data_IF_514192479327
#
_entry.id   IF_514192479327
#
_cell.length_a   1.000
_cell.length_b   1.000
_cell.length_c   1.000
_cell.angle_alpha   90.00
_cell.angle_beta   90.00
_cell.angle_gamma   90.00
#
_symmetry.space_group_name_H-M   'P 1'
#
loop_
_entity.id
_entity.type
_entity.pdbx_description
1 polymer ?
#
# COMPACT_ATOMS: atom_id res chain seq x y z
N UNK A 1 -49.28 36.52 12.17
CA UNK A 1 -48.60 35.45 11.49
C UNK A 1 -47.64 36.11 10.75
N UNK A 2 -46.56 35.98 10.91
CA UNK A 2 -45.55 34.84 10.58
C UNK A 2 -44.47 34.82 8.84
N UNK A 3 -43.39 35.89 8.83
CA UNK A 3 -42.50 35.65 8.03
C UNK A 3 -41.33 35.67 8.59
N UNK A 4 -41.16 34.60 9.46
CA UNK A 4 -39.30 34.13 9.95
C UNK A 4 -39.30 32.92 9.31
N UNK A 5 -40.08 31.91 8.50
CA UNK A 5 -39.38 30.79 8.30
C UNK A 5 -38.77 30.81 6.71
N UNK A 6 -38.76 31.90 6.10
CA UNK A 6 -37.85 32.03 5.08
C UNK A 6 -36.28 31.89 5.37
N UNK A 7 -35.63 32.63 6.29
CA UNK A 7 -34.42 32.36 6.65
C UNK A 7 -34.10 31.49 7.84
N UNK A 8 -35.17 30.43 8.09
CA UNK A 8 -34.77 29.15 8.48
C UNK A 8 -34.65 27.87 7.38
N UNK A 9 -34.99 28.02 6.15
CA UNK A 9 -35.13 27.42 4.99
C UNK A 9 -33.87 27.14 3.84
N UNK A 10 -33.26 28.62 3.76
CA UNK A 10 -32.06 28.61 3.34
C UNK A 10 -30.66 28.52 4.09
N UNK A 11 -30.62 28.33 5.71
CA UNK A 11 -29.59 27.84 6.53
C UNK A 11 -30.35 26.34 6.30
N UNK A 12 -31.23 25.56 6.23
CA UNK A 12 -31.18 24.19 6.24
C UNK A 12 -31.14 23.79 5.33
N UNK A 13 -31.17 24.33 3.60
CA UNK A 13 -30.49 24.14 2.59
C UNK A 13 -29.58 23.89 2.38
N UNK A 14 -28.30 24.47 3.11
CA UNK A 14 -26.79 24.44 3.11
C UNK A 14 -26.05 23.53 4.30
N UNK A 15 -27.17 23.14 5.45
CA UNK A 15 -26.46 22.49 5.82
C UNK A 15 -26.52 20.81 5.64
N UNK A 16 -27.87 20.37 4.55
CA UNK A 16 -27.73 19.33 4.58
C UNK A 16 -26.76 19.06 3.33
N UNK A 17 -26.04 19.89 2.03
CA UNK A 17 -25.17 19.29 1.60
C UNK A 17 -23.65 18.93 2.29
N UNK A 18 -23.48 19.33 3.42
CA UNK A 18 -22.18 18.76 4.36
C UNK A 18 -22.44 17.74 4.72
N UNK A 19 -23.09 16.56 4.48
CA UNK A 19 -23.26 14.98 4.65
C UNK A 19 -22.65 14.17 3.45
N UNK A 20 -21.69 13.42 3.79
CA UNK A 20 -21.48 12.16 2.66
C UNK A 20 -20.48 12.78 1.62
N UNK A 21 -19.11 13.87 2.03
CA UNK A 21 -18.29 13.60 0.88
C UNK A 21 -17.64 12.02 1.48
N UNK A 22 -17.71 10.94 1.12
CA UNK A 22 -16.66 10.01 1.49
C UNK A 22 -15.63 10.99 0.23
N UNK A 23 -14.23 10.57 1.18
CA UNK A 23 -13.32 11.57 0.26
C UNK A 23 -12.67 10.30 -0.16
N UNK A 24 -12.76 10.24 -1.32
CA UNK A 24 -12.22 9.85 -2.68
C UNK A 24 -10.97 9.63 -2.10
N UNK A 25 -9.74 8.77 -1.78
CA UNK A 25 -8.64 8.73 -1.74
C UNK A 25 -8.56 8.95 -3.36
N UNK A 26 -7.95 10.10 -4.11
CA UNK A 26 -7.54 10.52 -5.07
C UNK A 26 -6.33 9.12 -5.03
N UNK A 27 -6.22 8.72 -6.43
CA UNK A 27 -5.04 7.97 -6.52
C UNK A 27 -3.70 8.57 -6.37
N UNK A 28 -3.54 8.05 -5.21
CA UNK A 28 -2.12 8.60 -4.35
C UNK A 28 -1.10 8.53 -4.97
N UNK A 29 -0.57 9.47 -5.75
CA UNK A 29 0.71 9.84 -6.83
C UNK A 29 1.73 8.88 -6.53
N UNK A 30 2.53 9.33 -5.35
CA UNK A 30 3.70 8.55 -4.66
C UNK A 30 3.49 6.93 -4.51
N UNK A 31 2.43 6.80 -4.18
CA UNK A 31 1.84 5.58 -3.86
C UNK A 31 2.64 5.11 -2.40
N UNK A 32 2.31 5.89 -1.23
CA UNK A 32 3.06 5.31 -0.34
C UNK A 32 2.94 4.59 0.41
N UNK A 33 3.64 3.56 1.33
CA UNK A 33 3.71 2.12 1.97
C UNK A 33 4.85 2.47 2.87
N UNK A 34 4.09 1.99 4.18
CA UNK A 34 5.00 2.13 5.06
C UNK A 34 5.30 0.57 5.23
N UNK A 35 6.85 0.11 5.60
CA UNK A 35 7.35 -1.02 5.69
C UNK A 35 7.50 -1.31 7.36
N UNK A 36 7.98 -2.47 7.86
CA UNK A 36 8.22 -2.45 9.08
C UNK A 36 9.06 -3.95 8.68
N UNK A 37 10.50 -4.07 8.79
CA UNK A 37 11.46 -5.15 8.99
C UNK A 37 11.83 -5.68 9.96
N UNK A 38 11.51 -6.99 10.61
CA UNK A 38 12.11 -7.59 12.36
C UNK A 38 13.67 -8.01 11.70
N UNK A 39 14.11 -8.14 10.93
CA UNK A 39 15.07 -8.23 10.73
C UNK A 39 16.20 -7.54 9.38
N UNK A 40 17.60 -7.39 9.45
CA UNK A 40 18.20 -6.68 7.62
C UNK A 40 17.25 -7.31 6.89
N UNK A 41 16.85 -6.38 5.54
CA UNK A 41 16.77 -6.65 4.38
C UNK A 41 17.33 -6.12 3.53
N UNK A 42 18.17 -7.00 2.57
CA UNK A 42 18.47 -5.97 1.07
C UNK A 42 17.57 -5.52 0.24
N UNK A 43 18.04 -3.96 -0.14
CA UNK A 43 17.48 -4.03 -0.77
C UNK A 43 18.95 -3.38 -2.40
N UNK A 44 18.52 -3.18 -3.59
CA UNK A 44 19.55 -2.86 -4.30
C UNK A 44 20.84 -1.85 -3.67
N UNK A 45 22.08 -2.03 -3.58
CA UNK A 45 23.10 -1.35 -2.94
C UNK A 45 23.17 -0.78 -1.81
N UNK A 46 21.86 -1.18 -0.76
CA UNK A 46 21.83 -0.82 0.21
C UNK A 46 21.40 -2.37 1.16
N UNK A 47 21.98 -2.60 2.48
CA UNK A 47 21.24 -3.19 3.65
C UNK A 47 20.04 -2.62 4.52
N UNK A 48 19.14 -2.51 4.55
CA UNK A 48 18.45 -1.93 5.80
C UNK A 48 18.31 -2.55 6.95
N UNK A 49 18.26 -2.02 7.93
CA UNK A 49 18.48 -2.37 8.97
C UNK A 49 17.05 -2.83 9.63
N UNK A 50 16.99 -3.20 10.96
CA UNK A 50 15.38 -3.81 11.55
C UNK A 50 14.95 -2.72 11.64
N UNK A 51 13.67 -2.02 11.26
CA UNK A 51 12.97 -1.41 11.61
C UNK A 51 11.88 -0.63 10.75
N UNK A 52 11.47 0.71 10.93
CA UNK A 52 10.07 0.98 10.09
C UNK A 52 10.50 2.28 8.83
N UNK A 53 9.91 1.89 7.89
CA UNK A 53 10.68 2.42 6.66
C UNK A 53 9.36 2.98 5.93
N UNK A 54 9.55 4.06 5.07
CA UNK A 54 8.40 4.54 4.12
C UNK A 54 9.57 4.17 2.79
N UNK A 55 8.83 3.69 1.71
CA UNK A 55 9.01 3.35 0.32
C UNK A 55 7.67 4.08 -0.44
N UNK A 56 7.66 4.74 -1.20
CA UNK A 56 7.33 5.47 -1.89
C UNK A 56 7.93 5.98 -3.76
N UNK A 57 7.14 6.20 -4.87
CA UNK A 57 7.56 6.85 -5.78
C UNK A 57 7.97 8.39 -5.57
N UNK A 58 9.33 8.32 -6.67
CA UNK A 58 9.80 9.47 -6.54
C UNK A 58 8.67 10.56 -7.58
N UNK A 59 8.21 11.77 -6.55
CA UNK A 59 7.43 12.87 -8.01
C UNK A 59 8.22 13.34 -9.01
N UNK A 60 7.98 12.77 -10.17
CA UNK A 60 8.41 12.47 -11.36
C UNK A 60 7.47 12.33 -12.59
N UNK A 61 6.85 12.97 -13.54
CA UNK A 61 5.51 13.25 -14.50
C UNK A 61 6.53 12.38 -15.70
N UNK A 62 7.75 11.69 -15.72
CA UNK A 62 7.99 10.89 -16.89
C UNK A 62 8.63 9.79 -16.04
N UNK A 63 8.76 10.02 -15.15
CA UNK A 63 9.53 8.17 -14.52
C UNK A 63 8.84 7.79 -13.47
N UNK A 64 8.03 6.96 -13.24
CA UNK A 64 7.37 6.31 -12.25
C UNK A 64 7.75 5.13 -11.85
N UNK A 65 9.19 4.90 -11.77
CA UNK A 65 10.26 3.59 -11.69
C UNK A 65 11.03 3.72 -10.60
N UNK A 66 10.80 4.70 -10.21
CA UNK A 66 11.93 5.47 -9.14
C UNK A 66 11.36 5.27 -7.60
N UNK A 67 11.45 4.53 -7.12
CA UNK A 67 11.56 4.34 -5.42
C UNK A 67 12.58 4.84 -4.95
N UNK A 68 11.79 5.58 -3.88
CA UNK A 68 12.73 6.40 -2.66
C UNK A 68 12.53 5.33 -1.53
N UNK A 69 13.55 5.32 -0.56
CA UNK A 69 13.37 4.73 0.64
C UNK A 69 13.93 5.64 2.22
N UNK A 70 12.56 6.02 2.81
CA UNK A 70 12.90 6.44 4.08
C UNK A 70 13.10 5.41 5.35
N UNK A 71 14.13 5.71 6.29
CA UNK A 71 13.87 4.83 7.46
C UNK A 71 13.38 6.44 8.10
N UNK A 72 12.30 5.66 9.73
CA UNK A 72 11.34 6.06 10.28
C UNK A 72 11.79 6.32 11.94
N UNK A 73 12.32 7.51 12.48
CA UNK A 73 12.84 7.17 13.91
C UNK A 73 11.56 6.79 14.57
N UNK A 74 11.86 6.69 15.97
CA UNK A 74 11.10 7.05 16.98
C UNK A 74 10.26 7.97 17.12
N UNK A 75 10.81 9.13 16.50
CA UNK A 75 9.81 10.75 16.63
C UNK A 75 8.67 10.62 15.59
N UNK A 76 8.89 9.75 14.35
CA UNK A 76 7.78 9.64 13.44
C UNK A 76 8.99 10.30 11.82
N UNK A 77 10.37 11.37 12.34
CA UNK A 77 10.80 12.06 11.44
C UNK A 77 11.49 10.62 9.78
N UNK A 78 10.77 10.93 9.40
CA UNK A 78 11.85 10.08 7.37
C UNK A 78 12.88 10.46 7.27
N UNK A 79 14.27 9.97 7.08
CA UNK A 79 15.41 10.06 7.02
C UNK A 79 15.56 9.39 5.85
N UNK A 80 15.96 10.05 4.38
CA UNK A 80 16.29 9.21 3.01
C UNK A 80 17.52 8.48 3.19
N UNK A 81 17.10 7.16 2.41
CA UNK A 81 18.28 6.16 2.56
C UNK A 81 18.31 5.57 1.18
N UNK A 82 17.57 5.49 0.03
CA UNK A 82 18.29 5.10 -1.16
C UNK A 82 16.91 5.70 -2.09
N UNK A 83 17.29 5.74 -3.59
CA UNK A 83 16.93 5.90 -4.67
C UNK A 83 16.87 4.85 -5.64
N UNK A 84 15.83 4.40 -5.93
CA UNK A 84 16.28 2.86 -6.73
C UNK A 84 15.42 2.89 -7.64
N UNK A 85 16.03 2.74 -8.85
CA UNK A 85 15.16 2.45 -9.81
C UNK A 85 14.54 1.27 -10.60
N UNK A 86 13.86 1.09 -10.98
CA UNK A 86 13.33 -0.58 -10.60
C UNK A 86 12.49 -0.66 -12.00
N UNK A 87 12.13 -1.97 -12.27
CA UNK A 87 11.11 -1.98 -13.72
C UNK A 87 9.51 -2.98 -13.00
N UNK A 88 8.92 -2.16 -13.89
CA UNK A 88 7.29 -2.72 -13.69
C UNK A 88 7.27 -4.30 -13.39
N UNK A 89 6.51 -4.92 -12.50
CA UNK A 89 6.28 -6.42 -12.13
C UNK A 89 4.35 -6.55 -12.19
N UNK A 90 4.18 -6.92 -13.72
CA UNK A 90 2.66 -6.78 -14.16
C UNK A 90 2.05 -8.80 -12.79
N UNK A 91 0.70 -8.25 -12.29
CA UNK A 91 0.25 -9.64 -11.58
C UNK A 91 -1.51 -9.51 -12.77
N UNK A 92 -1.42 -10.88 -12.85
CA UNK A 92 -2.75 -11.30 -13.19
C UNK A 92 -3.78 -10.80 -12.18
N UNK A 93 -4.04 -11.16 -10.54
CA UNK A 93 -4.58 -10.78 -9.55
C UNK A 93 -4.27 -9.36 -9.13
N UNK A 94 -4.76 -8.22 -9.04
CA UNK A 94 -4.48 -6.80 -7.81
C UNK A 94 -4.53 -7.02 -6.54
N UNK A 95 -3.29 -6.86 -6.07
CA UNK A 95 -3.58 -7.16 -4.47
C UNK A 95 -4.53 -5.95 -3.93
N UNK A 96 -5.36 -6.51 -2.92
CA UNK A 96 -6.42 -5.84 -2.17
C UNK A 96 -5.34 -5.32 -1.29
N UNK A 97 -4.55 -5.67 -1.11
CA UNK A 97 -3.53 -5.05 0.59
C UNK A 97 -1.97 -4.58 -0.08
N UNK A 98 -1.20 -3.98 0.86
CA UNK A 98 0.26 -4.05 1.18
C UNK A 98 0.55 -5.04 0.24
N UNK A 99 1.43 -5.51 -0.61
CA UNK A 99 2.43 -6.76 -0.85
C UNK A 99 3.72 -6.34 -0.99
N UNK A 100 4.82 -6.80 -0.38
CA UNK A 100 6.16 -7.46 -0.72
C UNK A 100 6.43 -8.72 -1.42
N UNK A 101 7.12 -9.11 -2.33
CA UNK A 101 7.37 -10.40 -2.61
C UNK A 101 8.87 -10.12 -2.36
N UNK A 102 9.60 -11.53 -1.92
CA UNK A 102 11.21 -11.48 -1.53
C UNK A 102 11.71 -12.31 -2.31
N UNK A 103 12.97 -11.89 -2.64
CA UNK A 103 14.00 -13.05 -3.42
C UNK A 103 14.04 -14.42 -2.83
N UNK A 104 13.98 -15.72 -4.01
CA UNK A 104 14.54 -16.78 -3.06
C UNK A 104 15.74 -16.43 -3.04
N UNK A 105 16.58 -16.91 -2.00
CA UNK A 105 17.72 -17.40 -1.47
C UNK A 105 18.40 -18.42 -0.66
N UNK A 106 19.48 -18.53 -0.78
CA UNK A 106 19.61 -19.52 0.47
C UNK A 106 19.33 -19.48 2.10
N UNK A 107 19.36 -21.19 2.35
CA UNK A 107 19.10 -20.53 3.76
C UNK A 107 19.97 -19.97 4.57
N UNK A 108 19.85 -18.63 5.26
CA UNK A 108 21.27 -18.28 6.33
C UNK A 108 21.27 -16.34 5.36
N UNK A 109 21.35 -16.26 3.93
CA UNK A 109 21.24 -15.30 3.43
C UNK A 109 20.61 -14.40 3.75
N UNK A 110 20.71 -12.74 3.63
CA UNK A 110 19.57 -11.96 4.46
C UNK A 110 18.28 -11.64 3.41
N UNK A 111 17.45 -11.70 3.89
CA UNK A 111 16.11 -11.28 2.97
C UNK A 111 16.79 -10.46 1.97
N UNK A 112 16.22 -10.56 0.88
CA UNK A 112 15.72 -9.46 -0.47
C UNK A 112 14.47 -9.05 -0.84
N UNK A 113 13.88 -7.75 -1.04
CA UNK A 113 13.07 -7.38 -1.75
C UNK A 113 13.33 -7.83 -3.36
N UNK A 114 12.10 -8.20 -3.60
CA UNK A 114 12.16 -8.82 -4.92
C UNK A 114 11.29 -7.67 -6.07
N UNK A 115 10.12 -7.76 -5.16
CA UNK A 115 9.31 -6.49 -5.66
C UNK A 115 8.13 -6.42 -4.87
N UNK A 116 7.78 -4.91 -5.24
CA UNK A 116 6.89 -3.99 -4.33
C UNK A 116 5.84 -3.45 -5.03
N UNK A 117 4.54 -3.85 -4.44
CA UNK A 117 3.15 -4.25 -4.87
C UNK A 117 1.99 -3.06 -4.34
N UNK A 118 1.42 -1.90 -4.76
CA UNK A 118 0.71 -0.87 -4.13
C UNK A 118 -0.94 -1.27 -4.37
N UNK A 119 -1.84 -1.29 -3.21
CA UNK A 119 -3.05 -2.06 -3.12
C UNK A 119 -4.09 -1.47 -4.33
N UNK A 120 -4.42 -1.88 -5.15
CA UNK A 120 -5.41 -1.79 -6.06
C UNK A 120 -4.73 -1.74 -7.47
N UNK A 121 -3.19 -1.41 -7.29
CA UNK A 121 -2.50 -1.89 -8.76
C UNK A 121 -2.22 -2.95 -9.15
N UNK A 122 -2.36 -3.55 -10.56
CA UNK A 122 -2.25 -4.59 -11.38
C UNK A 122 -0.56 -4.92 -11.41
N UNK A 123 0.02 -3.59 -11.51
CA UNK A 123 1.46 -3.67 -11.75
C UNK A 123 2.33 -3.33 -9.96
N UNK A 124 3.39 -3.90 -10.10
CA UNK A 124 4.69 -3.14 -8.46
C UNK A 124 5.73 -2.99 -9.33
N UNK A 125 6.88 -2.41 -8.63
CA UNK A 125 8.22 -2.35 -8.77
C UNK A 125 9.10 -3.57 -8.70
N UNK A 126 9.88 -4.03 -9.34
CA UNK A 126 10.79 -5.19 -9.52
C UNK A 126 12.01 -4.49 -9.31
N UNK A 127 12.71 -5.38 -8.39
CA UNK A 127 14.07 -4.29 -7.59
C UNK A 127 15.17 -4.75 -8.30
N UNK A 128 16.01 -4.63 -9.24
CA UNK A 128 17.25 -5.27 -10.06
C UNK A 128 18.16 -4.88 -9.33
N UNK A 129 18.55 -6.32 -9.09
CA UNK A 129 20.06 -6.62 -8.18
C UNK A 129 20.99 -6.43 -9.15
N UNK A 130 22.46 -5.91 -9.40
CA UNK A 130 23.25 -6.18 -10.05
C UNK A 130 24.05 -7.34 -9.53
N UNK A 131 24.92 -8.14 -10.56
CA UNK A 131 25.27 -9.59 -10.49
C UNK A 131 26.03 -9.59 -9.31
N UNK A 132 26.93 -8.93 -9.11
CA UNK A 132 27.82 -8.80 -7.81
C UNK A 132 26.90 -9.46 -6.51
N UNK A 133 26.11 -8.65 -6.37
CA UNK A 133 25.17 -9.01 -4.79
C UNK A 133 23.97 -10.14 -4.72
N UNK A 134 24.04 -10.32 -6.09
CA UNK A 134 23.41 -11.81 -5.81
C UNK A 134 24.35 -12.76 -5.99
N UNK A 135 25.53 -12.72 -6.32
CA UNK A 135 27.12 -13.52 -6.43
C UNK A 135 27.67 -13.74 -4.97
N UNK A 136 27.84 -12.64 -4.42
CA UNK A 136 28.03 -12.57 -2.71
C UNK A 136 27.06 -13.02 -2.06
N UNK A 137 25.81 -12.94 -2.14
CA UNK A 137 24.85 -13.48 -0.95
C UNK A 137 25.04 -15.11 -1.47
N UNK A 138 25.17 -15.60 -2.81
CA UNK A 138 25.73 -17.08 -2.82
C UNK A 138 26.88 -17.42 -2.03
N UNK A 139 27.79 -16.82 -2.15
CA UNK A 139 29.47 -17.12 -1.82
C UNK A 139 29.34 -16.78 -0.20
N UNK A 140 28.60 -16.04 0.28
CA UNK A 140 28.52 -16.14 2.02
C UNK A 140 28.37 -17.57 2.81
N UNK A 141 27.65 -18.31 2.29
CA UNK A 141 27.27 -19.50 2.68
C UNK A 141 28.28 -20.33 2.76
N UNK A 142 29.13 -20.26 3.92
CA UNK A 142 29.88 -21.87 4.30
C UNK A 142 28.79 -22.48 4.24
N UNK A 143 28.89 -23.92 4.31
CA UNK A 143 28.17 -25.00 5.05
C UNK A 143 28.18 -24.96 6.18
N UNK A 144 26.62 -25.30 6.98
CA UNK A 144 26.79 -25.37 8.28
C UNK A 144 27.59 -26.48 9.08
N UNK A 145 28.35 -26.33 9.94
CA UNK A 145 29.53 -27.14 10.49
C UNK A 145 28.35 -28.21 10.83
N UNK A 146 28.84 -28.93 10.49
CA UNK A 146 28.24 -30.59 9.92
C UNK A 146 28.00 -31.33 11.56
N UNK A 147 26.66 -31.02 11.49
CA UNK A 147 25.89 -31.56 12.71
C UNK A 147 26.85 -32.36 13.53
N UNK A 148 27.15 -31.99 14.90
CA UNK A 148 27.91 -33.13 15.53
C UNK A 148 27.22 -33.82 16.29
N UNK A 149 27.14 -35.03 15.18
CA UNK A 149 26.02 -36.03 15.75
C UNK A 149 25.84 -36.14 17.08
N UNK A 150 25.14 -36.47 18.53
CA UNK A 150 24.95 -36.34 19.56
C UNK A 150 25.28 -38.29 19.82
N UNK A 151 26.79 -38.30 19.51
CA UNK A 151 26.66 -40.24 20.06
C UNK A 151 26.15 -40.28 21.27
N UNK A 152 24.60 -40.89 21.81
CA UNK A 152 24.26 -41.50 22.61
C UNK A 152 24.94 -42.71 23.09
N UNK A 153 25.40 -42.71 24.32
CA UNK A 153 25.09 -43.97 25.47
C UNK A 153 24.25 -43.32 27.00
N UNK A 154 24.24 -44.42 27.43
CA UNK A 154 22.58 -45.47 27.34
C UNK A 154 22.02 -45.01 28.61
N UNK A 155 20.65 -45.51 28.84
CA UNK A 155 19.86 -45.66 30.04
C UNK A 155 20.16 -47.06 30.68
N UNK A 156 19.80 -47.87 31.60
CA UNK A 156 18.72 -46.72 32.48
C UNK A 156 19.32 -47.44 34.30
N UNK A 157 18.47 -47.78 35.88
CA UNK A 157 17.12 -47.62 35.62
C UNK A 157 16.75 -46.59 36.62
N UNK A 158 15.29 -47.16 36.55
CA UNK A 158 13.93 -46.69 37.11
C UNK A 158 14.45 -46.64 38.71
N UNK A 159 13.78 -46.53 39.87
CA UNK A 159 12.51 -45.33 40.10
C UNK A 159 12.38 -45.21 41.54
N UNK A 160 11.73 -44.11 42.16
CA UNK A 160 10.47 -43.95 42.35
C UNK A 160 9.74 -42.24 42.06
N UNK A 161 8.57 -42.34 42.27
CA UNK A 161 7.66 -41.31 42.16
C UNK A 161 7.08 -40.64 43.75
N UNK A 162 6.79 -39.11 43.89
CA UNK A 162 6.39 -38.34 44.47
C UNK A 162 6.77 -36.99 44.10
N UNK A 163 5.50 -35.84 44.37
CA UNK A 163 4.12 -35.46 44.30
C UNK A 163 3.97 -34.51 43.37
N UNK A 164 2.96 -34.04 42.67
CA UNK A 164 1.60 -33.01 42.36
C UNK A 164 2.27 -31.87 42.26
N UNK A 165 1.26 -31.23 41.34
CA UNK A 165 1.09 -29.70 40.49
C UNK A 165 0.59 -28.70 40.84
N UNK A 166 0.20 -27.70 40.64
CA UNK A 166 -0.06 -27.26 39.39
C UNK A 166 0.11 -26.07 38.68
N UNK A 167 -0.30 -25.45 37.65
CA UNK A 167 -1.00 -24.49 36.88
C UNK A 167 0.31 -24.26 35.82
N UNK A 168 -0.78 -25.07 34.42
CA UNK A 168 -0.74 -24.45 33.06
C UNK A 168 -2.26 -23.68 33.14
N UNK A 169 -1.85 -22.19 32.83
CA UNK A 169 -3.37 -21.57 32.37
C UNK A 169 -2.46 -20.44 31.24
N UNK A 170 -2.87 -20.82 29.82
CA UNK A 170 -2.97 -19.62 28.72
C UNK A 170 -2.25 -18.01 28.69
N UNK A 171 -1.78 -17.77 27.85
CA UNK A 171 -2.40 -16.53 26.82
C UNK A 171 -1.98 -16.54 25.71
N UNK A 172 -2.84 -16.94 24.57
CA UNK A 172 -3.30 -16.81 23.58
C UNK A 172 -2.82 -15.67 22.78
N UNK A 173 -1.72 -15.21 21.69
CA UNK A 173 -1.71 -13.90 20.52
C UNK A 173 -1.30 -14.98 19.14
N UNK A 174 -2.22 -14.37 18.59
CA UNK A 174 -2.66 -15.39 17.13
C UNK A 174 -1.60 -14.71 16.09
N UNK A 175 -1.00 -15.67 15.68
CA UNK A 175 0.02 -15.83 14.51
C UNK A 175 -0.61 -15.60 13.16
N UNK A 176 -0.92 -14.06 12.68
CA UNK A 176 -0.70 -14.24 11.37
C UNK A 176 -0.14 -14.84 10.40
N UNK A 177 -0.89 -15.63 9.70
CA UNK A 177 -0.43 -16.41 8.52
C UNK A 177 0.47 -15.67 7.13
N UNK A 178 1.48 -15.58 7.34
CA UNK A 178 2.72 -14.73 5.69
C UNK A 178 2.47 -16.08 4.83
N UNK A 179 1.22 -16.32 4.11
CA UNK A 179 0.71 -17.49 2.96
C UNK A 179 1.55 -17.66 2.04
N UNK A 180 2.55 -18.16 2.20
CA UNK A 180 4.20 -18.55 1.17
C UNK A 180 3.12 -20.28 0.10
N UNK A 181 2.57 -19.61 -1.07
CA UNK A 181 1.98 -20.57 -1.83
C UNK A 181 3.24 -20.78 -2.83
N UNK A 182 3.62 -22.02 -2.80
CA UNK A 182 3.92 -22.75 -4.17
C UNK A 182 3.23 -23.26 -4.47
N UNK A 183 2.81 -23.66 -5.83
CA UNK A 183 1.91 -24.53 -6.57
C UNK A 183 2.72 -24.53 -7.71
N UNK A 184 3.34 -25.20 -8.55
CA UNK A 184 4.09 -25.20 -10.09
C UNK A 184 2.94 -26.96 -10.18
N UNK A 185 2.26 -26.73 -11.81
CA UNK A 185 1.64 -27.81 -12.58
C UNK A 185 0.30 -27.23 -12.21
N UNK A 186 -0.59 -27.02 -13.72
CA UNK A 186 -0.99 -27.88 -14.25
C UNK A 186 -0.93 -26.89 -15.38
N UNK A 187 0.01 -27.35 -16.63
CA UNK A 187 -0.81 -26.85 -18.02
C UNK A 187 -1.73 -27.70 -18.74
N UNK A 188 -2.95 -27.17 -18.83
CA UNK A 188 -3.64 -28.04 -19.48
C UNK A 188 -4.12 -27.15 -20.71
N UNK A 189 -3.49 -27.15 -21.86
CA UNK A 189 -3.83 -27.07 -23.55
C UNK A 189 -5.58 -27.17 -23.65
N UNK A 190 -6.15 -26.25 -23.93
CA UNK A 190 -7.15 -26.59 -24.33
C UNK A 190 -7.53 -24.99 -25.01
N UNK A 191 -7.43 -25.79 -27.21
CA UNK A 191 -7.73 -25.37 -28.01
C UNK A 191 -8.54 -24.21 -27.75
N UNK A 192 -7.95 -23.46 -28.87
CA UNK A 192 -8.78 -22.09 -29.88
C UNK A 192 -9.98 -22.64 -30.62
N UNK A 193 -11.13 -22.37 -30.62
CA UNK A 193 -12.08 -21.96 -31.92
C UNK A 193 -11.98 -20.59 -31.76
N UNK A 194 -11.10 -20.15 -33.45
CA UNK A 194 -11.63 -19.32 -33.97
C UNK A 194 -12.99 -18.85 -34.43
N UNK A 195 -13.75 -18.13 -33.48
CA UNK A 195 -15.05 -17.46 -33.81
C UNK A 195 -14.97 -16.03 -34.57
N UNK A 196 -15.02 -16.04 -35.94
CA UNK A 196 -15.22 -15.29 -36.81
C UNK A 196 -16.80 -14.43 -36.42
N UNK A 197 -16.92 -13.84 -35.82
CA UNK A 197 -18.11 -13.28 -35.49
C UNK A 197 -17.90 -11.75 -34.79
N UNK A 198 -17.18 -10.64 -35.48
CA UNK A 198 -17.25 -9.34 -35.09
C UNK A 198 -18.74 -8.55 -35.45
N UNK A 199 -19.48 -8.31 -34.49
CA UNK A 199 -20.99 -7.43 -34.65
C UNK A 199 -19.72 -5.87 -34.45
N UNK A 200 -20.04 -5.07 -35.63
CA UNK A 200 -19.47 -4.23 -35.79
C UNK A 200 -19.58 -2.69 -34.11
N UNK A 201 -18.58 -2.41 -34.26
CA UNK A 201 -18.23 -1.72 -33.21
C UNK A 201 -19.67 -0.49 -32.75
N UNK A 202 -20.13 -1.18 -31.29
CA UNK A 202 -20.77 0.07 -30.67
C UNK A 202 -20.06 0.65 -29.81
N UNK A 203 -19.23 2.03 -30.45
CA UNK A 203 -18.29 2.97 -30.08
C UNK A 203 -19.57 3.62 -29.07
N UNK A 204 -19.86 3.47 -27.87
CA UNK A 204 -20.44 3.89 -26.56
C UNK A 204 -18.90 4.41 -26.32
N UNK A 205 -18.56 6.05 -26.35
CA UNK A 205 -17.66 6.26 -25.36
C UNK A 205 -18.30 6.41 -23.99
N UNK A 206 -17.85 6.10 -23.06
CA UNK A 206 -17.98 6.31 -21.65
C UNK A 206 -18.19 7.56 -21.52
N UNK A 207 -19.24 8.14 -20.69
CA UNK A 207 -19.71 9.40 -20.65
C UNK A 207 -18.10 10.20 -19.69
N UNK A 208 -17.55 10.86 -20.56
CA UNK A 208 -16.57 11.28 -19.42
C UNK A 208 -16.77 13.31 -19.50
N UNK A 209 -18.05 13.56 -19.10
CA UNK A 209 -18.85 14.29 -19.16
C UNK A 209 -18.33 14.58 -17.48
N UNK A 210 -17.52 14.69 -16.78
CA UNK A 210 -17.30 14.75 -15.36
C UNK A 210 -18.49 16.27 -14.89
N UNK A 211 -18.29 16.24 -13.84
CA UNK A 211 -19.51 17.63 -12.92
C UNK A 211 -18.48 18.80 -13.33
N UNK A 212 -18.22 19.14 -14.42
CA UNK A 212 -17.88 20.56 -14.47
C UNK A 212 -18.64 21.49 -14.88
N UNK A 213 -19.96 21.68 -15.03
CA UNK A 213 -21.01 22.28 -15.14
C UNK A 213 -21.42 22.57 -13.80
N UNK A 214 -21.43 21.60 -12.56
CA UNK A 214 -21.58 21.66 -11.21
C UNK A 214 -20.79 22.62 -10.63
N UNK A 215 -19.34 22.38 -11.16
CA UNK A 215 -18.03 23.49 -11.02
C UNK A 215 -18.47 24.39 -11.02
N UNK A 216 -18.76 24.90 -12.40
CA UNK A 216 -19.22 26.41 -13.11
C UNK A 216 -20.35 27.09 -12.21
N UNK A 217 -21.12 26.52 -11.80
CA UNK A 217 -22.55 26.49 -11.12
C UNK A 217 -22.27 26.92 -10.13
N UNK A 218 -21.31 26.39 -9.41
CA UNK A 218 -20.85 26.80 -8.18
C UNK A 218 -19.93 28.07 -7.69
N UNK A 219 -19.24 28.25 -8.38
CA UNK A 219 -18.17 29.26 -9.04
C UNK A 219 -19.20 30.79 -9.07
N UNK A 220 -20.30 30.81 -9.80
CA UNK A 220 -21.59 31.73 -10.50
C UNK A 220 -22.05 32.09 -9.05
N UNK A 221 -22.55 31.14 -7.93
CA UNK A 221 -23.63 30.98 -6.86
C UNK A 221 -22.62 32.09 -5.57
N UNK A 222 -21.09 31.80 -6.03
CA UNK A 222 -20.25 32.63 -5.21
C UNK A 222 -19.72 33.82 -5.46
N UNK A 223 -19.80 34.30 -6.22
CA UNK A 223 -19.73 35.26 -7.13
C UNK A 223 -21.29 36.33 -6.76
N UNK A 224 -21.90 35.72 -7.49
CA UNK A 224 -23.23 36.47 -6.94
C UNK A 224 -23.30 36.23 -5.57
N UNK A 225 -23.52 35.52 -4.96
CA UNK A 225 -23.43 36.39 -3.05
C UNK A 225 -22.54 36.95 -3.08
N UNK A 226 -21.77 36.89 -3.20
CA UNK A 226 -20.46 38.01 -2.75
C UNK A 226 -20.79 40.23 -3.09
N UNK A 227 -21.51 40.02 -4.51
CA UNK A 227 -21.81 41.36 -5.06
C UNK A 227 -23.11 41.13 -4.29
N UNK A 228 -23.83 40.29 -4.05
CA UNK A 228 -25.04 40.62 -3.51
C UNK A 228 -24.63 41.46 -2.07
N UNK A 229 -23.88 40.86 -1.40
CA UNK A 229 -23.39 40.92 0.52
C UNK A 229 -22.55 42.46 0.05
N UNK A 230 -21.88 42.74 -0.80
CA UNK A 230 -21.15 44.46 -1.18
C UNK A 230 -22.40 45.34 -1.59
N UNK A 231 -23.12 45.11 -1.96
CA UNK A 231 -24.61 45.91 -2.32
C UNK A 231 -25.39 46.44 -0.93
N UNK A 232 -25.79 45.03 -0.20
CA UNK A 232 -25.87 45.35 0.87
C UNK A 232 -25.28 46.49 2.23
N UNK A 233 -24.30 46.18 1.90
CA UNK A 233 -23.21 46.98 3.04
C UNK A 233 -23.04 48.56 2.30
N UNK A 234 -22.95 48.84 1.12
CA UNK A 234 -22.90 49.79 0.87
C UNK A 234 -24.01 51.11 0.94
N UNK A 235 -25.21 50.32 1.09
CA UNK A 235 -27.36 50.88 0.80
C UNK A 235 -26.82 51.16 2.59
N UNK A 236 -26.29 50.01 3.79
CA UNK A 236 -26.57 50.84 4.75
C UNK A 236 -25.04 52.10 5.06
N UNK A 237 -24.55 51.96 4.60
CA UNK A 237 -23.56 53.07 4.67
C UNK A 237 -24.06 54.66 4.02
N UNK A 238 -24.95 54.05 3.18
CA UNK A 238 -25.93 55.72 2.73
C UNK A 238 -26.80 55.70 3.57
N UNK A 239 -27.42 55.05 4.03
CA UNK A 239 -28.48 55.06 5.42
C UNK A 239 -28.19 55.81 6.14
N UNK A 240 -27.01 56.09 6.56
CA UNK A 240 -26.30 56.04 7.72
C UNK A 240 -25.29 57.61 7.79
N UNK A 241 -25.83 58.60 6.96
CA UNK A 241 -25.38 59.44 6.55
C UNK A 241 -27.03 60.81 6.46
#
# INVERSE_FOLDING_TARGET
>A
MTMKCSRFLLTACVALIGFSTKVATADEWNKEMVLTFSAPVQVPGKMLDPGKYVFRLADSPSNRNLVQIFSVDDNGRQNFVAMIETVPDYRLKTPDKPMVQFEERHLGDPEAIKSWFYPGDNYGWHFVYPKSERLESASITQPPPAAAEPVAPPAPPEEPVASEPPAETAQDIPVLVIEKETVISQVQLVSDPSDDNLPAADRVLPETAGHSAAFLLAGIVTIAGGLFALSLSRRNAQATR
#
